data_IF_652893431482
#
_entry.id   IF_652893431482
#
_cell.length_a   1.000
_cell.length_b   1.000
_cell.length_c   1.000
_cell.angle_alpha   90.00
_cell.angle_beta   90.00
_cell.angle_gamma   90.00
#
_symmetry.space_group_name_H-M   'P 1'
#
loop_
_entity.id
_entity.type
_entity.pdbx_description
1 polymer ?
#
# COMPACT_ATOMS: atom_id res chain seq x y z
N UNK A 1 18.24 -22.26 -12.85
CA UNK A 1 19.25 -21.51 -12.48
C UNK A 1 18.51 -21.43 -11.10
N UNK A 2 19.32 -21.13 -10.11
CA UNK A 2 19.67 -20.58 -8.68
C UNK A 2 19.40 -18.54 -8.80
N UNK A 3 18.62 -18.24 -8.62
CA UNK A 3 18.44 -16.76 -8.61
C UNK A 3 19.29 -16.46 -6.75
N UNK A 4 20.40 -16.20 -6.52
CA UNK A 4 20.74 -15.85 -5.57
C UNK A 4 20.06 -14.82 -5.06
N UNK A 5 19.83 -15.25 -3.55
CA UNK A 5 19.09 -14.38 -2.63
C UNK A 5 19.36 -12.98 -2.69
N UNK A 6 20.48 -12.41 -3.26
CA UNK A 6 20.88 -11.43 -2.98
C UNK A 6 20.44 -10.59 -4.32
N UNK A 7 19.61 -11.24 -5.44
CA UNK A 7 19.34 -10.85 -6.34
C UNK A 7 18.12 -10.62 -6.41
N UNK A 8 17.03 -11.33 -5.04
CA UNK A 8 15.63 -11.31 -5.14
C UNK A 8 15.72 -9.56 -3.97
N UNK A 9 16.56 -9.64 -3.39
CA UNK A 9 16.87 -8.38 -2.19
C UNK A 9 16.60 -7.47 -3.43
N UNK A 10 17.61 -7.04 -4.21
CA UNK A 10 17.79 -6.12 -4.84
C UNK A 10 16.59 -5.51 -5.80
N UNK A 11 15.90 -6.65 -6.49
CA UNK A 11 14.45 -6.59 -7.19
C UNK A 11 13.73 -6.21 -6.35
N UNK A 12 13.27 -6.07 -5.13
CA UNK A 12 12.62 -5.98 -4.24
C UNK A 12 12.56 -4.65 -3.68
N UNK A 13 13.82 -4.61 -3.16
CA UNK A 13 14.29 -2.86 -2.92
C UNK A 13 13.97 -1.91 -4.03
N UNK A 14 14.16 -2.47 -5.39
CA UNK A 14 14.07 -1.24 -6.32
C UNK A 14 12.54 -1.27 -7.12
N UNK A 15 11.76 -2.27 -7.07
CA UNK A 15 9.94 -2.00 -7.01
C UNK A 15 9.05 -1.44 -5.70
N UNK A 16 9.62 -1.02 -4.48
CA UNK A 16 9.39 -0.42 -3.62
C UNK A 16 9.37 1.12 -4.01
N UNK A 17 10.64 1.32 -4.17
CA UNK A 17 11.04 2.55 -4.59
C UNK A 17 10.39 3.18 -5.59
N UNK A 18 10.48 2.40 -6.29
CA UNK A 18 9.40 2.79 -7.67
C UNK A 18 8.02 3.10 -6.94
N UNK A 19 7.58 2.46 -6.53
CA UNK A 19 6.24 2.85 -6.27
C UNK A 19 6.09 3.86 -5.28
N UNK A 20 7.22 4.21 -4.22
CA UNK A 20 7.25 5.36 -3.60
C UNK A 20 7.55 6.66 -4.75
N UNK A 21 8.13 6.54 -5.47
CA UNK A 21 7.81 7.37 -6.53
C UNK A 21 6.87 8.04 -7.16
N UNK A 22 6.38 6.96 -8.01
CA UNK A 22 5.33 6.90 -8.93
C UNK A 22 4.01 7.51 -7.92
N UNK A 23 3.99 6.98 -6.47
CA UNK A 23 3.21 7.99 -5.71
C UNK A 23 3.13 9.47 -5.75
N UNK A 24 4.82 10.15 -5.57
CA UNK A 24 4.93 11.35 -5.19
C UNK A 24 4.75 11.49 -6.69
N UNK A 25 5.55 11.45 -7.56
CA UNK A 25 5.08 12.27 -8.97
C UNK A 25 3.62 12.05 -9.79
N UNK A 26 3.27 10.86 -9.05
CA UNK A 26 1.37 11.00 -10.01
C UNK A 26 1.60 10.09 -10.72
N UNK A 27 2.71 9.51 -11.06
CA UNK A 27 2.53 8.22 -12.57
C UNK A 27 1.54 7.26 -12.37
N UNK A 28 0.32 7.73 -12.67
CA UNK A 28 -0.98 6.25 -12.21
C UNK A 28 -0.88 5.22 -12.52
N UNK A 29 -0.51 5.27 -14.13
CA UNK A 29 -0.21 4.05 -14.99
C UNK A 29 0.80 3.22 -14.72
N UNK A 30 1.94 3.75 -14.46
CA UNK A 30 3.48 3.26 -13.92
C UNK A 30 3.00 2.67 -12.43
N UNK A 31 2.34 3.30 -11.48
CA UNK A 31 2.55 2.97 -10.11
C UNK A 31 1.09 1.56 -10.37
N UNK A 32 -0.33 1.82 -11.42
CA UNK A 32 -0.87 0.47 -11.19
C UNK A 32 -0.41 -0.59 -11.71
N UNK A 33 0.25 -0.30 -12.59
CA UNK A 33 1.42 -1.73 -13.26
C UNK A 33 1.96 -2.48 -12.38
N UNK A 34 2.89 -1.65 -11.88
CA UNK A 34 4.00 -2.37 -10.19
C UNK A 34 2.89 -2.63 -9.53
N UNK A 35 1.41 -1.94 -9.00
CA UNK A 35 0.91 -2.22 -8.35
C UNK A 35 0.09 -4.02 -8.68
N UNK A 36 0.24 -4.17 -9.51
CA UNK A 36 -0.60 -5.23 -10.22
C UNK A 36 0.33 -5.97 -9.90
N UNK A 37 1.58 -6.00 -10.07
CA UNK A 37 2.62 -7.48 -9.68
C UNK A 37 3.00 -7.42 -8.18
N UNK A 38 2.36 -6.27 -7.50
CA UNK A 38 2.42 -6.57 -6.45
C UNK A 38 2.07 -7.89 -5.54
N UNK A 39 1.92 -8.61 -4.67
CA UNK A 39 1.49 -9.68 -4.00
C UNK A 39 -0.16 -9.11 -3.24
N UNK A 40 -1.33 -9.89 -3.25
CA UNK A 40 -2.26 -9.13 -2.64
C UNK A 40 -2.27 -9.50 -0.83
N UNK A 41 -0.99 -10.50 -0.54
CA UNK A 41 -0.75 -10.25 0.93
C UNK A 41 0.50 -8.79 1.42
N UNK A 42 0.85 -8.47 0.28
CA UNK A 42 1.58 -7.10 0.56
C UNK A 42 0.83 -5.91 0.58
N UNK A 43 0.13 -5.62 -0.55
CA UNK A 43 -0.93 -4.77 -0.76
C UNK A 43 -1.95 -5.01 0.81
N UNK A 44 -1.92 -6.01 1.46
CA UNK A 44 -2.90 -6.30 2.90
C UNK A 44 -1.99 -5.79 3.46
N UNK A 45 -1.00 -5.74 4.20
CA UNK A 45 -0.10 -5.32 4.93
C UNK A 45 0.39 -3.73 4.65
N UNK A 46 0.47 -3.33 3.47
CA UNK A 46 0.39 -1.60 3.05
C UNK A 46 -0.87 -1.05 3.58
N UNK A 47 -1.95 -1.75 3.67
CA UNK A 47 -3.57 -0.95 3.77
C UNK A 47 -3.55 -1.02 5.20
N UNK A 48 -2.85 -2.24 6.27
CA UNK A 48 -2.79 -2.16 7.64
C UNK A 48 -1.90 -1.32 8.10
N UNK A 49 -0.68 -0.78 7.19
CA UNK A 49 0.40 -0.28 7.90
C UNK A 49 -0.63 1.33 7.89
N UNK A 50 -1.12 1.43 6.14
CA UNK A 50 -1.68 3.30 6.37
C UNK A 50 -2.66 3.20 7.53
N UNK A 51 -3.73 2.16 7.74
CA UNK A 51 -4.92 2.38 9.06
C UNK A 51 -4.03 2.75 10.08
N UNK A 52 -2.96 2.27 10.66
CA UNK A 52 -2.14 2.09 12.10
C UNK A 52 -1.28 3.77 11.62
N UNK A 53 -0.77 4.39 11.21
CA UNK A 53 -0.09 5.37 10.63
C UNK A 53 -0.76 6.45 9.94
N UNK A 54 -1.84 6.50 9.69
CA UNK A 54 -2.53 7.41 8.34
C UNK A 54 -3.89 6.99 8.59
N UNK A 55 -4.85 6.86 9.40
CA UNK A 55 -6.34 6.39 9.36
C UNK A 55 -6.74 7.50 8.23
N UNK A 56 -6.67 8.82 8.42
CA UNK A 56 -7.58 9.82 7.35
C UNK A 56 -7.38 9.99 6.00
N UNK A 57 -5.84 8.83 5.79
CA UNK A 57 -5.96 8.68 4.47
C UNK A 57 -6.27 7.29 3.95
N UNK A 58 -6.57 6.29 4.99
CA UNK A 58 -7.49 5.31 5.37
C UNK A 58 -8.71 5.39 4.70
N UNK A 59 -9.15 6.59 4.84
CA UNK A 59 -10.92 6.51 4.67
C UNK A 59 -10.58 7.56 3.52
N UNK A 60 -9.41 7.35 2.73
CA UNK A 60 -9.67 8.30 1.49
C UNK A 60 -9.65 7.14 0.00
N UNK A 61 -8.91 6.32 0.51
CA UNK A 61 -8.86 4.90 -0.96
C UNK A 61 -9.76 4.36 -0.97
N UNK A 62 -10.01 3.24 -2.03
CA UNK A 62 -11.01 2.35 -2.22
C UNK A 62 -12.70 2.66 -2.35
N UNK A 63 -13.07 3.99 -1.69
CA UNK A 63 -14.18 4.29 -1.44
C UNK A 63 -15.18 5.20 -2.43
N UNK A 64 -14.33 5.23 -3.13
CA UNK A 64 -14.89 6.54 -4.18
C UNK A 64 -15.80 5.55 -5.38
N UNK A 65 -15.78 6.25 -6.76
CA UNK A 65 -16.65 5.96 -8.23
C UNK A 65 -15.66 5.69 -9.05
N UNK A 66 -14.31 5.35 -9.07
CA UNK A 66 -13.35 5.53 -10.07
C UNK A 66 -12.99 3.56 -10.60
N UNK A 67 -13.45 2.82 -9.35
CA UNK A 67 -13.25 1.45 -10.63
C UNK A 67 -14.21 1.10 -10.82
N UNK A 68 -14.47 -0.20 -11.81
CA UNK A 68 -15.46 -0.42 -12.24
C UNK A 68 -16.88 -0.80 -11.53
N UNK A 69 -17.72 -1.01 -12.63
CA UNK A 69 -19.16 -1.79 -11.69
C UNK A 69 -20.23 -2.28 -13.01
N UNK A 70 -20.61 -3.39 -12.87
CA UNK A 70 -21.54 -4.16 -13.40
C UNK A 70 -23.15 -3.18 -13.82
N UNK A 71 -23.47 -3.74 -14.77
CA UNK A 71 -24.71 -3.16 -15.51
C UNK A 71 -26.01 -3.52 -13.86
N UNK A 72 -26.05 -4.56 -13.20
CA UNK A 72 -26.76 -5.51 -12.27
C UNK A 72 -26.72 -4.84 -10.50
N UNK A 73 -25.51 -4.25 -10.69
CA UNK A 73 -25.19 -3.12 -9.59
C UNK A 73 -26.45 -2.17 -8.89
N UNK A 74 -27.40 -2.29 -8.22
CA UNK A 74 -28.44 -1.69 -8.09
C UNK A 74 -28.30 -0.45 -7.17
N UNK A 75 -27.23 -0.81 -6.29
CA UNK A 75 -26.43 0.26 -5.22
C UNK A 75 -26.17 -0.20 -4.20
N UNK A 76 -24.63 -0.68 -4.34
CA UNK A 76 -23.98 -1.21 -3.67
C UNK A 76 -23.19 -0.14 -2.26
N UNK A 77 -23.78 -0.98 -1.47
CA UNK A 77 -23.05 0.07 -0.29
C UNK A 77 -21.82 -0.72 0.72
N UNK A 78 -21.46 -1.60 0.48
CA UNK A 78 -20.50 -2.52 1.34
C UNK A 78 -19.44 -2.86 0.40
N UNK A 79 -18.35 -3.40 1.01
CA UNK A 79 -17.37 -4.70 0.28
C UNK A 79 -18.08 -5.40 0.70
N UNK A 80 -17.69 -6.93 -0.26
CA UNK A 80 -17.70 -8.22 0.05
C UNK A 80 -16.99 -9.18 -1.06
N UNK A 81 -16.68 -10.40 -0.51
CA UNK A 81 -15.60 -11.53 -1.55
C UNK A 81 -16.48 -11.54 -2.52
N UNK A 82 -17.71 -11.42 -3.11
CA UNK A 82 -17.83 -11.69 -4.16
C UNK A 82 -18.76 -10.21 -4.52
N UNK A 83 -18.97 -9.83 -5.89
CA UNK A 83 -20.07 -8.79 -5.99
C UNK A 83 -21.62 -9.25 -6.35
N UNK A 84 -22.33 -8.40 -5.84
CA UNK A 84 -23.79 -8.76 -5.51
C UNK A 84 -24.52 -7.17 -6.06
N UNK A 85 -25.70 -7.24 -6.53
CA UNK A 85 -26.78 -6.72 -6.61
C UNK A 85 -26.17 -4.93 -5.41
N UNK A 86 -25.99 -5.53 -4.38
CA UNK A 86 -26.05 -4.71 -3.16
C UNK A 86 -24.24 -4.73 -2.59
N UNK A 87 -23.37 -5.27 -2.97
CA UNK A 87 -22.28 -4.78 -2.50
C UNK A 87 -20.83 -5.29 -3.55
N UNK A 88 -19.73 -4.56 -3.73
CA UNK A 88 -18.38 -4.36 -4.30
C UNK A 88 -17.88 -5.43 -3.85
N UNK A 89 -16.84 -6.13 -4.57
CA UNK A 89 -15.73 -6.83 -4.97
C UNK A 89 -14.54 -6.35 -5.47
N UNK A 90 -14.71 -4.67 -5.73
CA UNK A 90 -13.39 -3.83 -5.93
C UNK A 90 -13.41 -2.69 -5.60
N UNK A 91 -12.24 -1.90 -5.45
CA UNK A 91 -11.33 -0.73 -5.36
C UNK A 91 -12.31 0.06 -5.81
N UNK A 92 -13.42 1.16 -5.00
CA UNK A 92 -14.00 2.36 -5.49
C UNK A 92 -14.84 1.82 -6.58
N UNK A 93 -15.96 0.78 -6.48
CA UNK A 93 -16.86 0.16 -7.38
C UNK A 93 -18.14 0.84 -7.17
N UNK A 94 -18.18 2.14 -6.70
CA UNK A 94 -19.20 2.55 -5.92
C UNK A 94 -20.10 3.52 -6.73
N UNK A 95 -21.62 4.11 -6.90
CA UNK A 95 -22.09 5.16 -7.56
C UNK A 95 -21.80 6.43 -6.85
N UNK A 96 -21.45 6.51 -5.78
CA UNK A 96 -21.22 7.51 -4.83
C UNK A 96 -20.39 7.14 -3.70
N UNK A 97 -19.59 8.13 -3.14
CA UNK A 97 -18.81 8.29 -2.77
C UNK A 97 -18.87 7.56 -1.29
N UNK A 98 -18.81 6.64 -0.30
CA UNK A 98 -19.35 5.79 1.02
C UNK A 98 -18.34 6.20 1.84
N UNK A 99 -18.48 7.44 3.10
CA UNK A 99 -18.25 7.38 4.25
C UNK A 99 -18.05 6.48 4.98
N UNK A 100 -17.31 6.00 5.63
CA UNK A 100 -16.88 4.44 6.52
C UNK A 100 -16.51 3.77 6.19
N UNK A 101 -16.42 3.29 4.52
CA UNK A 101 -15.37 2.61 3.98
C UNK A 101 -14.28 3.20 3.79
N UNK A 102 -13.27 1.97 4.11
CA UNK A 102 -11.68 2.04 4.07
C UNK A 102 -10.77 1.21 3.16
N UNK A 103 -9.71 1.72 3.33
CA UNK A 103 -8.65 0.93 2.42
C UNK A 103 -8.75 -0.45 2.88
N UNK A 104 -8.47 -0.17 4.25
CA UNK A 104 -8.40 -1.86 5.54
C UNK A 104 -9.21 -2.80 5.38
N UNK A 105 -10.74 -2.01 5.29
CA UNK A 105 -12.14 -2.98 5.14
C UNK A 105 -12.01 -3.15 3.64
N UNK A 106 -11.58 -2.43 2.47
CA UNK A 106 -11.32 -2.62 1.45
C UNK A 106 -10.43 -4.34 0.92
N UNK A 107 -9.57 -4.12 1.86
CA UNK A 107 -8.66 -5.08 1.69
C UNK A 107 -9.03 -6.88 2.57
N UNK A 108 -9.82 -6.43 3.67
CA UNK A 108 -10.20 -7.48 3.95
C UNK A 108 -11.22 -8.17 3.87
N UNK A 109 -12.91 -7.20 3.63
CA UNK A 109 -13.63 -7.84 3.04
C UNK A 109 -13.83 -8.05 1.87
N UNK A 110 -13.32 -8.08 0.78
CA UNK A 110 -12.66 -8.20 -0.64
C UNK A 110 -11.63 -9.58 -0.72
N UNK A 111 -11.35 -9.49 0.60
CA UNK A 111 -10.15 -10.42 0.45
C UNK A 111 -8.86 -10.99 -0.35
N UNK A 112 -8.32 -9.51 -0.15
CA UNK A 112 -7.55 -9.59 -1.22
C UNK A 112 -6.38 -10.37 -1.34
N UNK A 113 -6.17 -10.86 -0.14
CA UNK A 113 -4.55 -11.61 0.63
C UNK A 113 -4.88 -13.03 -0.62
N UNK A 114 -6.48 -13.59 -0.80
CA UNK A 114 -7.12 -14.98 -0.74
C UNK A 114 -7.27 -14.81 -2.49
N UNK A 115 -7.91 -13.50 -2.96
CA UNK A 115 -8.61 -13.32 -4.50
C UNK A 115 -9.18 -12.01 -4.64
N UNK A 116 -9.49 -11.79 -6.19
CA UNK A 116 -10.02 -10.81 -5.98
C UNK A 116 -8.77 -9.25 -6.52
N UNK A 117 -7.50 -9.77 -6.07
CA UNK A 117 -6.20 -8.89 -6.88
C UNK A 117 -5.08 -9.76 -7.60
N UNK A 118 -5.33 -8.88 -8.94
CA UNK A 118 -5.17 -7.52 -9.18
C UNK A 118 -6.48 -6.76 -9.79
N UNK A 119 -7.59 -7.80 -10.29
CA UNK A 119 -8.66 -8.17 -11.09
C UNK A 119 -9.60 -7.88 -9.61
N UNK A 120 -10.78 -6.97 -9.54
CA UNK A 120 -11.71 -7.22 -8.86
C UNK A 120 -13.09 -8.02 -9.44
N UNK A 121 -13.96 -7.72 -9.17
CA UNK A 121 -15.32 -8.79 -9.90
C UNK A 121 -16.65 -7.70 -9.67
N UNK A 122 -17.28 -7.88 -10.85
CA UNK A 122 -18.61 -6.74 -10.92
C UNK A 122 -19.91 -7.82 -10.81
N UNK A 123 -20.74 -7.12 -10.89
CA UNK A 123 -21.97 -7.93 -10.54
C UNK A 123 -22.94 -7.23 -12.03
N UNK A 124 -22.94 -8.34 -12.60
CA UNK A 124 -24.53 -8.10 -13.77
C UNK A 124 -25.35 -9.32 -13.57
N UNK A 125 -25.85 -10.11 -14.32
CA UNK A 125 -26.48 -10.88 -13.35
C UNK A 125 -25.93 -12.16 -12.72
N UNK A 126 -25.16 -12.50 -12.49
CA UNK A 126 -23.96 -13.34 -11.43
C UNK A 126 -22.44 -11.81 -10.87
N UNK A 127 -21.76 -12.70 -10.41
CA UNK A 127 -20.09 -12.40 -10.01
C UNK A 127 -19.65 -13.05 -11.19
N UNK A 128 -18.90 -11.82 -11.81
CA UNK A 128 -17.73 -12.13 -12.73
C UNK A 128 -16.91 -11.43 -12.73
N UNK A 129 -15.44 -11.38 -13.47
CA UNK A 129 -14.43 -10.88 -13.23
C UNK A 129 -14.64 -9.42 -13.89
N UNK A 130 -14.04 -8.06 -13.34
CA UNK A 130 -13.94 -6.80 -13.74
C UNK A 130 -12.83 -6.96 -14.58
N UNK A 131 -12.91 -5.65 -15.31
CA UNK A 131 -11.20 -5.03 -16.21
C UNK A 131 -10.43 -5.28 -15.37
N UNK A 132 -9.50 -5.88 -15.98
CA UNK A 132 -8.03 -7.04 -15.83
C UNK A 132 -7.22 -5.44 -15.34
N UNK A 133 -6.72 -5.97 -13.88
CA UNK A 133 -6.63 -4.85 -13.13
C UNK A 133 -6.77 -4.18 -12.56
N UNK A 134 -8.49 -4.05 -12.81
CA UNK A 134 -8.99 -2.92 -11.71
C UNK A 134 -8.99 -1.94 -10.28
N UNK A 135 -8.76 -3.46 -9.95
CA UNK A 135 -8.24 -3.06 -8.36
C UNK A 135 -6.91 -2.23 -8.19
N UNK A 136 -5.74 -2.54 -8.59
CA UNK A 136 -4.47 -2.30 -8.77
C UNK A 136 -4.68 -0.53 -9.59
N UNK A 137 -5.17 -0.40 -10.26
CA UNK A 137 -5.59 0.56 -11.16
C UNK A 137 -6.33 1.81 -10.06
N UNK A 138 -7.49 1.10 -9.64
CA UNK A 138 -8.46 1.60 -8.89
C UNK A 138 -8.05 2.80 -7.42
N UNK A 139 -6.82 1.20 -7.42
CA UNK A 139 -5.59 1.92 -5.84
C UNK A 139 -4.94 2.79 -6.33
N UNK A 140 -4.38 2.90 -7.49
CA UNK A 140 -3.17 3.96 -7.58
C UNK A 140 -3.45 5.35 -8.10
N UNK A 141 -5.35 5.21 -9.15
CA UNK A 141 -5.92 6.60 -8.91
C UNK A 141 -5.74 7.35 -7.73
N UNK A 142 -6.66 6.40 -6.77
CA UNK A 142 -6.59 6.74 -4.94
C UNK A 142 -5.13 7.62 -4.77
N UNK A 143 -4.69 6.89 -4.51
CA UNK A 143 -3.12 7.19 -3.89
C UNK A 143 -2.66 8.57 -4.41
N UNK A 144 -2.27 8.27 -6.69
CA UNK A 144 -2.01 10.22 -6.90
C UNK A 144 -3.13 10.84 -6.88
N UNK A 145 -4.14 10.68 -6.47
CA UNK A 145 -5.52 11.60 -6.02
C UNK A 145 -5.31 12.62 -4.30
N UNK A 146 -4.35 12.03 -3.85
CA UNK A 146 -4.25 12.46 -2.65
C UNK A 146 -2.98 13.94 -3.03
N UNK A 147 -3.08 14.67 -1.47
CA UNK A 147 -2.19 15.83 -1.35
C UNK A 147 -0.91 15.29 -1.36
N UNK A 148 -0.23 16.36 -1.82
CA UNK A 148 1.41 16.48 -1.78
C UNK A 148 1.87 16.00 -0.52
N UNK A 149 1.54 15.91 0.66
CA UNK A 149 2.32 15.75 1.89
C UNK A 149 1.24 14.23 2.33
N UNK A 150 0.32 14.14 1.68
CA UNK A 150 0.05 12.60 2.08
C UNK A 150 0.14 11.44 1.28
N UNK A 151 0.73 11.91 -0.11
CA UNK A 151 1.77 11.19 -1.70
C UNK A 151 2.90 10.69 -0.51
N UNK A 152 3.35 11.38 0.29
CA UNK A 152 4.87 11.35 0.88
C UNK A 152 4.78 10.52 1.78
N UNK A 153 3.67 10.73 2.97
CA UNK A 153 3.67 9.86 3.95
C UNK A 153 3.08 8.42 2.93
N UNK A 154 2.47 8.43 2.15
CA UNK A 154 2.30 6.90 1.90
C UNK A 154 3.34 6.17 0.92
N UNK A 155 4.18 6.77 -0.03
CA UNK A 155 5.24 6.52 -0.58
C UNK A 155 6.20 5.74 0.37
N UNK A 156 5.97 6.72 1.74
CA UNK A 156 7.13 5.89 3.10
C UNK A 156 6.59 4.60 3.41
N UNK A 157 5.01 4.55 3.38
CA UNK A 157 4.58 3.14 3.92
C UNK A 157 4.39 2.33 2.82
N UNK A 158 4.51 2.48 1.80
CA UNK A 158 5.13 1.72 0.37
C UNK A 158 6.14 1.10 0.66
N UNK A 159 7.28 1.90 0.50
CA UNK A 159 8.66 1.86 0.59
C UNK A 159 9.03 0.40 2.21
N UNK A 160 8.37 0.86 3.46
CA UNK A 160 8.91 0.48 4.44
C UNK A 160 8.16 -1.54 4.23
N UNK A 161 6.30 -1.75 3.57
CA UNK A 161 6.36 -2.63 3.77
C UNK A 161 6.66 -3.55 2.28
N UNK A 162 6.94 -3.07 1.31
CA UNK A 162 6.92 -3.92 0.34
C UNK A 162 8.87 -3.86 0.13
N UNK A 163 9.30 -3.58 0.53
CA UNK A 163 11.20 -3.45 0.31
C UNK A 163 11.13 -4.66 1.63
N UNK A 164 10.36 -5.03 2.03
CA UNK A 164 10.63 -6.28 3.37
C UNK A 164 11.11 -5.81 4.58
N UNK A 165 10.83 -4.79 5.12
CA UNK A 165 11.31 -4.03 6.44
C UNK A 165 11.12 -5.26 7.38
N UNK A 166 12.40 -6.17 7.55
CA UNK A 166 12.55 -7.26 8.71
C UNK A 166 11.77 -6.74 9.74
N UNK A 167 10.84 -7.45 9.82
CA UNK A 167 10.04 -7.31 11.92
C UNK A 167 11.37 -7.58 12.31
N UNK A 168 12.37 -6.14 12.92
CA UNK A 168 12.71 -6.64 13.77
C UNK A 168 11.87 -6.58 15.56
N UNK A 169 11.48 -8.14 15.72
CA UNK A 169 11.10 -8.56 16.22
C UNK A 169 11.74 -7.74 17.91
N UNK A 170 10.97 -6.45 18.10
CA UNK A 170 11.89 -6.04 19.70
C UNK A 170 11.37 -6.63 20.24
N UNK A 171 12.07 -7.70 20.65
CA UNK A 171 12.70 -8.43 22.30
C UNK A 171 12.78 -6.81 23.10
N UNK A 172 12.01 -6.90 23.82
CA UNK A 172 11.69 -6.01 24.95
C UNK A 172 13.25 -5.79 25.08
N UNK A 173 13.89 -4.84 24.86
CA UNK A 173 15.56 -3.87 25.28
C UNK A 173 14.76 -3.86 26.90
N UNK A 174 14.75 -4.76 27.87
CA UNK A 174 14.80 -4.21 29.30
C UNK A 174 16.11 -3.15 29.01
N UNK A 175 15.50 -1.63 29.95
CA UNK A 175 16.37 -0.59 30.21
C UNK A 175 16.94 -0.98 31.67
N UNK A 176 18.44 -2.06 31.34
CA UNK A 176 19.17 -1.50 32.29
C UNK A 176 20.17 -0.42 31.76
N UNK A 177 20.64 0.87 32.35
CA UNK A 177 20.83 2.07 31.66
C UNK A 177 21.96 1.78 31.42
N UNK A 178 22.66 1.83 30.25
CA UNK A 178 24.55 2.32 30.05
C UNK A 178 24.76 3.69 30.27
N UNK A 179 25.78 4.23 31.04
CA UNK A 179 26.18 5.22 31.34
C UNK A 179 26.99 5.77 30.68
N UNK A 180 26.65 6.80 29.55
CA UNK A 180 27.39 7.50 28.44
C UNK A 180 28.69 7.94 29.21
N UNK A 181 29.76 7.44 28.99
CA UNK A 181 31.03 8.90 29.49
C UNK A 181 31.82 9.05 28.28
N UNK A 182 30.75 10.41 27.83
CA UNK A 182 31.31 11.09 26.75
C UNK A 182 32.62 11.74 27.00
N UNK A 183 34.07 10.83 26.27
CA UNK A 183 34.92 11.72 26.46
C UNK A 183 35.27 11.86 24.87
N UNK A 184 35.61 13.01 24.27
CA UNK A 184 35.29 13.33 22.88
C UNK A 184 37.41 14.09 23.06
N UNK A 185 38.09 13.63 21.80
CA UNK A 185 39.47 13.86 21.80
C UNK A 185 39.72 14.57 19.70
N UNK A 186 39.55 15.82 20.05
CA UNK A 186 39.14 16.60 19.09
C UNK A 186 41.35 16.23 18.90
N UNK A 187 41.39 15.82 17.35
CA UNK A 187 42.71 16.19 16.87
C UNK A 187 42.74 17.71 16.35
N UNK A 188 43.99 18.62 17.13
CA UNK A 188 44.33 19.82 16.41
C UNK A 188 46.22 19.41 16.04
N UNK A 189 46.26 19.89 15.18
CA UNK A 189 47.51 20.09 14.24
C UNK A 189 48.57 21.21 13.95
N UNK A 190 49.43 21.29 14.57
CA UNK A 190 50.98 22.35 13.86
C UNK A 190 50.66 22.50 15.07
N UNK A 191 52.23 23.15 15.14
CA UNK A 191 53.16 24.13 15.63
C UNK A 191 54.39 23.94 16.46
N UNK A 192 55.27 23.69 15.80
CA UNK A 192 57.22 24.07 15.91
C UNK A 192 57.97 24.38 17.31
N UNK A 193 59.07 24.33 17.47
CA UNK A 193 60.49 24.89 18.16
C UNK A 193 60.53 24.03 19.36
N UNK A 194 61.73 23.67 20.23
CA UNK A 194 63.17 23.78 19.66
C UNK A 194 63.97 22.45 19.86
#
# INVERSE_FOLDING_TARGET
LILNEEDEADTVYLLAKELAYDVVTGQTDNLAAALARTSGKDIVQFAKAVEISAPTIDGKVCNGTRGGKGSGQSSPSTFAAEATASAVAQCSGFAAKKDGLTFSKFVTDVKISEKNWPTGRIYNSGAEDGTKNGNAAAVAADLTNLTSDEKTIVAGLLAKTIEGGEVVEIRAVSSTSVMVNARFEVMEVVQDRE
#
